data_IF_700481258025
#
_entry.id   IF_700481258025
#
_cell.length_a   1.000
_cell.length_b   1.000
_cell.length_c   1.000
_cell.angle_alpha   90.00
_cell.angle_beta   90.00
_cell.angle_gamma   90.00
#
_symmetry.space_group_name_H-M   'P 1'
#
loop_
_entity.id
_entity.type
_entity.pdbx_description
1 polymer ?
#
# COMPACT_ATOMS: atom_id res chain seq x y z
N UNK A 1 -29.31 27.37 -1.67
CA UNK A 1 -28.46 26.88 -0.52
C UNK A 1 -27.98 25.66 -1.64
N UNK A 2 -28.89 24.59 -2.81
CA UNK A 2 -28.56 23.63 -3.59
C UNK A 2 -27.14 23.69 -4.35
N UNK A 3 -27.17 25.00 -5.14
CA UNK A 3 -25.90 25.53 -6.05
C UNK A 3 -24.49 25.14 -5.51
N UNK A 4 -24.58 25.43 -4.10
CA UNK A 4 -23.07 25.30 -3.42
C UNK A 4 -22.62 24.29 -3.05
N UNK A 5 -23.73 23.01 -2.78
CA UNK A 5 -23.39 21.70 -2.95
C UNK A 5 -22.63 21.06 -3.79
N UNK A 6 -23.20 20.96 -5.30
CA UNK A 6 -22.36 20.97 -6.45
C UNK A 6 -21.32 21.96 -6.59
N UNK A 7 -21.29 22.60 -6.09
CA UNK A 7 -19.88 23.69 -6.04
C UNK A 7 -18.88 23.11 -5.06
N UNK A 8 -19.07 22.81 -3.74
CA UNK A 8 -18.15 22.30 -2.90
C UNK A 8 -17.79 20.71 -3.32
N UNK A 9 -18.61 19.61 -4.01
CA UNK A 9 -18.37 18.31 -4.62
C UNK A 9 -17.64 18.19 -5.72
N UNK A 10 -17.65 19.44 -6.57
CA UNK A 10 -16.33 19.44 -7.78
C UNK A 10 -15.03 19.77 -7.80
N UNK A 11 -14.88 20.94 -6.27
CA UNK A 11 -13.58 21.37 -5.68
C UNK A 11 -12.93 19.80 -5.27
N UNK A 12 -13.67 19.15 -4.70
CA UNK A 12 -13.02 17.92 -3.90
C UNK A 12 -12.71 16.58 -4.77
N UNK A 13 -13.62 16.49 -5.38
CA UNK A 13 -13.22 15.47 -6.94
C UNK A 13 -12.15 16.02 -7.42
N UNK A 14 -12.23 17.41 -8.20
CA UNK A 14 -10.96 18.07 -8.76
C UNK A 14 -9.40 17.85 -8.15
N UNK A 15 -9.73 17.76 -6.60
CA UNK A 15 -8.45 17.72 -5.92
C UNK A 15 -7.98 16.42 -5.90
N UNK A 16 -9.07 15.35 -5.71
CA UNK A 16 -8.53 13.73 -5.34
C UNK A 16 -8.14 13.18 -6.96
N UNK A 17 -8.97 13.94 -7.94
CA UNK A 17 -8.27 13.83 -9.65
C UNK A 17 -6.67 14.05 -9.61
N UNK A 18 -6.62 15.72 -9.43
CA UNK A 18 -4.89 16.16 -9.64
C UNK A 18 -4.08 15.05 -8.54
N UNK A 19 -4.17 14.63 -7.10
CA UNK A 19 -3.34 13.76 -6.17
C UNK A 19 -3.42 12.48 -7.03
N UNK A 20 -4.37 11.57 -7.61
CA UNK A 20 -4.29 10.11 -8.07
C UNK A 20 -3.37 10.66 -9.57
N UNK A 21 -3.79 12.04 -9.71
CA UNK A 21 -2.56 11.98 -11.37
C UNK A 21 -1.27 12.09 -11.21
N UNK A 22 -0.76 13.07 -10.11
CA UNK A 22 0.29 12.62 -9.28
C UNK A 22 0.98 11.50 -8.88
N UNK A 23 -0.16 11.03 -8.46
CA UNK A 23 0.47 9.60 -7.47
C UNK A 23 0.36 8.86 -9.17
N UNK A 24 0.17 8.39 -10.19
CA UNK A 24 0.00 7.82 -11.36
C UNK A 24 1.68 8.58 -12.10
N UNK A 25 2.09 9.94 -12.45
CA UNK A 25 2.89 10.56 -12.60
C UNK A 25 4.35 10.16 -11.96
N UNK A 26 4.19 10.37 -10.63
CA UNK A 26 5.48 9.53 -9.68
C UNK A 26 5.53 8.29 -9.79
N UNK A 27 4.26 7.47 -9.81
CA UNK A 27 4.55 5.80 -10.12
C UNK A 27 5.28 5.72 -11.91
N UNK A 28 5.01 6.72 -12.62
CA UNK A 28 5.47 5.96 -13.66
C UNK A 28 7.34 6.57 -13.91
N UNK A 29 7.44 7.96 -12.79
CA UNK A 29 8.33 7.94 -12.74
C UNK A 29 9.42 7.30 -12.14
N UNK A 30 9.06 7.05 -10.94
CA UNK A 30 9.71 6.05 -10.47
C UNK A 30 9.70 4.57 -11.46
N UNK A 31 8.99 3.96 -12.01
CA UNK A 31 9.55 3.03 -13.12
C UNK A 31 10.34 3.53 -14.20
N UNK A 32 10.76 4.76 -14.72
CA UNK A 32 11.60 5.36 -15.80
C UNK A 32 12.92 5.06 -14.90
N UNK A 33 12.99 5.43 -13.55
CA UNK A 33 13.93 5.71 -12.79
C UNK A 33 14.55 4.22 -12.25
N UNK A 34 13.73 3.33 -12.30
CA UNK A 34 13.89 2.13 -11.73
C UNK A 34 14.53 1.01 -13.01
N UNK A 35 14.13 1.40 -14.40
CA UNK A 35 14.67 1.07 -15.75
C UNK A 35 15.86 1.55 -15.46
N UNK A 36 16.38 2.75 -15.51
CA UNK A 36 17.66 3.59 -15.32
C UNK A 36 18.64 3.16 -15.30
N UNK A 37 18.35 2.91 -13.59
CA UNK A 37 19.02 2.49 -12.34
C UNK A 37 18.22 1.09 -11.58
N UNK A 38 18.88 0.11 -12.12
CA UNK A 38 18.25 -1.06 -11.90
C UNK A 38 18.74 -1.63 -10.52
N UNK A 39 19.83 -0.52 -10.23
CA UNK A 39 20.88 -1.25 -8.36
C UNK A 39 19.93 -0.48 -7.35
N UNK A 40 19.31 0.95 -7.71
CA UNK A 40 18.98 1.63 -6.99
C UNK A 40 17.86 1.95 -5.63
N UNK A 41 16.39 0.86 -6.87
CA UNK A 41 15.80 1.20 -7.06
C UNK A 41 15.22 -0.12 -6.26
N UNK A 42 13.93 -0.42 -4.82
CA UNK A 42 13.51 -1.26 -4.32
C UNK A 42 12.26 -1.20 -4.49
N UNK A 43 11.62 -2.32 -4.15
CA UNK A 43 10.07 -2.57 -4.45
C UNK A 43 9.39 -1.85 -3.69
N UNK A 44 10.23 -1.63 -2.77
CA UNK A 44 8.72 -0.54 -1.02
C UNK A 44 8.48 0.96 -1.34
N UNK A 45 8.90 1.60 -2.53
CA UNK A 45 8.47 2.80 -2.80
C UNK A 45 7.09 2.69 -4.09
N UNK A 46 7.33 1.46 -4.86
CA UNK A 46 6.28 0.98 -5.59
C UNK A 46 5.29 0.09 -4.82
N UNK A 47 5.50 -0.57 -3.64
CA UNK A 47 4.47 -0.69 -2.68
C UNK A 47 3.84 0.58 -2.12
N UNK A 48 4.47 1.12 -1.52
CA UNK A 48 3.72 2.49 -1.05
C UNK A 48 2.88 3.48 -1.75
N UNK A 49 3.35 3.54 -3.05
CA UNK A 49 2.81 4.56 -4.10
C UNK A 49 1.45 3.56 -4.02
N UNK A 50 1.22 2.55 -4.74
CA UNK A 50 -0.07 1.72 -4.51
C UNK A 50 -0.29 1.17 -3.27
N UNK A 51 -0.28 1.17 -2.60
CA UNK A 51 -0.92 1.57 -1.36
C UNK A 51 -1.67 2.89 -1.16
N UNK A 52 -1.31 3.88 -1.62
CA UNK A 52 -1.48 5.31 -1.50
C UNK A 52 -3.19 5.60 -2.53
N UNK A 53 -2.38 5.04 -3.72
CA UNK A 53 -3.28 4.71 -4.95
C UNK A 53 -4.65 3.93 -4.49
N UNK A 54 -4.45 3.14 -3.78
CA UNK A 54 -5.46 1.88 -3.14
C UNK A 54 -6.03 2.72 -2.38
N UNK A 55 -5.79 4.24 -1.21
CA UNK A 55 -6.22 4.42 -0.10
C UNK A 55 -7.43 5.73 -0.91
N UNK A 56 -6.57 6.23 -1.65
CA UNK A 56 -7.41 7.33 -2.84
C UNK A 56 -8.89 6.73 -3.63
N UNK A 57 -8.89 5.53 -3.61
CA UNK A 57 -10.22 5.11 -4.26
C UNK A 57 -11.01 4.71 -3.43
N UNK A 58 -10.53 4.03 -1.94
CA UNK A 58 -11.53 3.82 -1.03
C UNK A 58 -12.06 5.13 -0.51
N UNK A 59 -11.49 5.98 -0.55
CA UNK A 59 -11.30 7.27 -0.02
C UNK A 59 -12.54 7.63 -1.27
N UNK A 60 -12.56 7.83 -2.63
CA UNK A 60 -14.00 8.23 -3.53
C UNK A 60 -15.07 7.26 -3.45
N UNK A 61 -14.74 6.06 -2.92
CA UNK A 61 -16.29 5.39 -2.52
C UNK A 61 -16.98 6.22 -1.23
N UNK A 62 -15.93 6.62 -0.21
CA UNK A 62 -16.46 6.98 0.88
C UNK A 62 -16.73 8.12 0.69
N UNK A 63 -16.53 9.01 -0.22
CA UNK A 63 -16.75 10.30 -0.26
C UNK A 63 -18.41 10.15 -1.54
N UNK A 64 -18.39 9.11 -2.31
CA UNK A 64 -19.80 9.27 -3.08
C UNK A 64 -21.17 8.40 -2.14
N UNK A 65 -20.53 7.80 -1.02
CA UNK A 65 -21.42 7.01 -0.08
C UNK A 65 -22.08 8.14 1.13
N UNK A 66 -20.96 9.58 1.21
CA UNK A 66 -21.33 10.45 2.50
C UNK A 66 -22.10 11.79 2.49
N UNK A 67 -23.14 11.40 3.46
CA UNK A 67 -23.81 12.80 3.52
C UNK A 67 -22.93 13.86 3.33
N UNK A 68 -24.01 15.20 2.58
CA UNK A 68 -23.08 16.13 1.94
C UNK A 68 -22.48 17.29 2.50
N UNK A 69 -22.52 17.43 3.97
CA UNK A 69 -21.98 17.89 5.27
C UNK A 69 -20.74 17.52 5.63
N UNK A 70 -20.18 16.29 5.26
CA UNK A 70 -18.99 15.42 5.82
C UNK A 70 -18.22 16.25 4.23
N UNK A 71 -19.05 16.23 3.64
CA UNK A 71 -18.17 16.48 1.75
C UNK A 71 -18.01 17.78 2.32
N UNK A 72 -18.57 18.60 3.01
CA UNK A 72 -18.16 19.89 2.75
C UNK A 72 -16.81 20.13 3.84
N UNK A 73 -16.88 19.32 4.70
CA UNK A 73 -15.50 19.48 5.51
C UNK A 73 -14.72 19.41 5.06
N UNK A 74 -14.51 18.27 4.33
CA UNK A 74 -13.18 17.76 3.45
C UNK A 74 -13.03 18.68 2.36
N UNK A 75 -14.13 19.30 1.89
CA UNK A 75 -13.45 20.68 0.95
C UNK A 75 -12.97 22.13 1.58
N UNK A 76 -13.05 22.09 2.80
CA UNK A 76 -12.99 22.93 3.97
C UNK A 76 -11.33 22.79 3.79
N UNK A 77 -10.78 21.06 4.35
CA UNK A 77 -9.45 20.99 4.54
C UNK A 77 -8.56 20.08 4.02
N UNK A 78 -7.88 19.92 3.47
CA UNK A 78 -6.79 19.85 2.32
C UNK A 78 -6.58 18.32 3.23
N UNK A 79 -6.13 18.47 4.70
CA UNK A 79 -5.62 17.35 5.33
C UNK A 79 -6.75 16.11 5.66
N UNK A 80 -7.83 16.49 5.11
CA UNK A 80 -9.09 15.66 5.23
C UNK A 80 -8.75 14.39 4.13
N UNK A 81 -8.49 15.07 3.45
CA UNK A 81 -8.31 14.20 1.74
C UNK A 81 -6.63 13.24 1.96
N UNK A 82 -6.16 14.09 2.18
CA UNK A 82 -4.39 13.25 2.48
C UNK A 82 -4.22 12.07 3.50
N UNK A 83 -4.91 12.39 4.63
CA UNK A 83 -4.91 11.75 5.58
C UNK A 83 -5.04 10.38 4.89
N UNK A 84 -6.44 10.08 4.43
CA UNK A 84 -7.11 8.57 4.36
C UNK A 84 -5.63 8.01 3.07
N UNK A 85 -5.04 9.06 2.43
CA UNK A 85 -4.48 8.39 1.19
C UNK A 85 -3.07 8.12 1.60
N UNK A 86 -2.40 8.70 3.10
CA UNK A 86 -1.43 8.34 3.62
C UNK A 86 -1.41 7.07 4.44
N UNK A 87 -2.57 6.98 5.37
CA UNK A 87 -2.62 5.55 5.83
C UNK A 87 -3.22 4.62 4.81
N UNK A 88 -3.46 4.74 3.45
CA UNK A 88 -3.09 3.63 2.99
C UNK A 88 -2.01 3.15 2.50
N UNK A 89 -0.86 4.21 2.42
CA UNK A 89 0.61 3.69 2.08
C UNK A 89 1.43 3.26 3.34
N UNK A 90 0.30 3.92 4.43
CA UNK A 90 1.29 3.15 5.93
C UNK A 90 1.01 1.50 5.89
N UNK A 91 -0.13 1.28 5.37
CA UNK A 91 -1.05 0.06 5.67
C UNK A 91 -0.39 -0.75 4.36
N UNK A 92 -0.11 -0.69 3.30
CA UNK A 92 0.69 -1.17 2.52
C UNK A 92 1.83 -1.60 2.51
N UNK A 93 2.47 -0.52 3.52
CA UNK A 93 4.09 -0.59 4.05
C UNK A 93 4.52 -1.50 5.45
N UNK A 94 3.19 -1.87 6.13
CA UNK A 94 3.00 -2.83 7.12
C UNK A 94 3.05 -4.14 6.24
N UNK A 95 1.87 -4.40 5.34
CA UNK A 95 1.78 -5.27 4.49
C UNK A 95 3.50 -5.80 3.36
N UNK A 96 3.77 -5.11 3.06
CA UNK A 96 5.16 -5.28 2.37
C UNK A 96 6.02 -5.72 3.46
N UNK A 97 6.27 -5.34 4.32
CA UNK A 97 7.02 -5.81 5.75
C UNK A 97 6.59 -7.53 6.13
N UNK A 98 5.07 -7.89 6.37
CA UNK A 98 4.63 -8.45 6.60
C UNK A 98 4.93 -9.91 5.23
N UNK A 99 4.81 -9.17 4.03
CA UNK A 99 5.33 -10.30 2.72
C UNK A 99 6.56 -10.28 2.90
N UNK A 100 7.53 -10.02 3.33
CA UNK A 100 9.08 -9.84 3.02
C UNK A 100 9.09 -11.24 4.77
N UNK A 101 8.64 -10.64 5.72
CA UNK A 101 8.95 -11.29 6.87
C UNK A 101 8.74 -12.78 6.98
N UNK A 102 8.14 -13.46 5.42
CA UNK A 102 8.29 -14.85 5.12
C UNK A 102 7.05 -15.30 6.45
N UNK A 103 6.62 -14.53 6.72
CA UNK A 103 5.35 -15.06 8.15
C UNK A 103 3.99 -15.96 7.04
N UNK A 104 3.64 -15.24 6.28
CA UNK A 104 2.56 -15.29 5.40
C UNK A 104 3.15 -16.33 4.52
N UNK A 105 3.93 -16.67 4.05
CA UNK A 105 4.31 -17.61 2.68
C UNK A 105 4.86 -19.12 3.33
N UNK A 106 5.32 -19.12 4.49
CA UNK A 106 5.28 -20.00 5.34
C UNK A 106 6.54 -21.07 5.24
N UNK A 107 8.02 -20.77 5.02
CA UNK A 107 9.57 -20.59 5.23
C UNK A 107 9.81 -22.01 5.89
N UNK A 108 8.87 -22.40 7.01
CA UNK A 108 8.67 -22.70 8.11
C UNK A 108 8.05 -23.79 8.62
N UNK A 109 7.09 -24.47 7.32
CA UNK A 109 5.77 -25.21 7.58
C UNK A 109 4.79 -24.57 8.03
N UNK A 110 5.01 -23.85 9.13
CA UNK A 110 3.76 -23.16 9.70
C UNK A 110 3.14 -21.70 9.45
N UNK A 111 2.95 -21.66 8.01
CA UNK A 111 2.86 -20.41 7.50
C UNK A 111 1.34 -20.17 7.25
N UNK A 112 0.53 -19.03 7.82
CA UNK A 112 -0.87 -19.04 8.23
C UNK A 112 -1.80 -19.03 6.41
N UNK A 113 -1.35 -18.95 5.97
CA UNK A 113 -1.58 -19.17 4.10
C UNK A 113 -0.74 -20.40 3.34
N UNK A 114 -0.50 -21.58 3.07
CA UNK A 114 0.05 -22.40 2.58
C UNK A 114 -0.22 -22.08 1.01
N UNK A 115 -0.51 -20.74 0.29
CA UNK A 115 -1.12 -20.80 -1.17
C UNK A 115 -0.19 -19.56 -1.51
N UNK A 116 0.34 -20.04 -2.89
CA UNK A 116 1.50 -19.60 -3.66
C UNK A 116 0.97 -17.81 -4.12
N UNK A 117 0.04 -17.63 -3.84
CA UNK A 117 -0.41 -15.97 -3.83
C UNK A 117 0.47 -15.35 -3.44
N UNK A 118 1.29 -15.45 -2.26
CA UNK A 118 2.41 -14.20 -2.08
C UNK A 118 3.67 -14.27 -2.74
N UNK A 119 4.29 -12.94 -2.68
CA UNK A 119 5.51 -12.76 -3.24
C UNK A 119 6.41 -13.17 -2.61
N UNK A 120 7.49 -14.20 -3.55
CA UNK A 120 8.52 -14.64 -2.55
C UNK A 120 9.77 -13.52 -3.20
N UNK A 121 10.34 -12.81 -2.00
CA UNK A 121 11.52 -12.43 -2.19
C UNK A 121 12.95 -12.83 -2.45
N UNK A 122 13.81 -12.34 -3.05
CA UNK A 122 15.78 -13.36 -3.60
C UNK A 122 15.78 -12.47 -2.03
N UNK A 123 16.04 -13.50 -1.58
CA UNK A 123 16.90 -13.76 -0.19
C UNK A 123 18.45 -13.20 -0.23
N UNK A 124 18.92 -12.09 0.02
CA UNK A 124 20.57 -12.43 0.29
C UNK A 124 20.64 -13.08 1.15
N UNK A 125 20.93 -13.96 1.10
CA UNK A 125 21.92 -14.61 2.09
C UNK A 125 22.90 -14.08 2.47
N UNK A 126 22.66 -13.47 3.50
CA UNK A 126 23.71 -12.60 4.26
C UNK A 126 24.99 -13.27 4.67
N UNK A 127 26.27 -13.21 4.58
CA UNK A 127 27.14 -14.16 4.72
C UNK A 127 27.59 -14.08 6.16
N UNK A 128 27.36 -13.84 6.93
CA UNK A 128 27.13 -13.45 8.73
C UNK A 128 25.76 -12.22 8.84
N UNK A 129 25.48 -12.87 9.88
CA UNK A 129 23.83 -12.13 10.69
C UNK A 129 24.26 -10.81 11.24
N UNK A 130 24.58 -10.10 10.13
CA UNK A 130 24.35 -8.76 10.26
C UNK A 130 22.69 -8.37 10.44
N UNK A 131 22.40 -7.25 11.00
CA UNK A 131 21.29 -6.30 11.31
C UNK A 131 20.99 -5.83 9.49
N UNK A 132 20.16 -6.32 9.24
CA UNK A 132 19.59 -5.88 8.06
C UNK A 132 19.47 -4.48 8.00
N UNK A 133 20.32 -3.71 7.27
CA UNK A 133 20.50 -2.22 6.66
C UNK A 133 18.69 -1.77 6.34
N UNK A 134 18.46 -0.84 7.07
CA UNK A 134 17.33 -0.25 6.15
C UNK A 134 17.24 0.30 4.94
N UNK A 135 18.38 -0.05 4.16
CA UNK A 135 18.63 0.04 2.82
C UNK A 135 18.48 -1.13 2.26
N UNK A 136 18.78 -1.89 2.68
CA UNK A 136 18.77 -3.65 2.28
C UNK A 136 16.79 -3.69 1.92
N UNK A 137 16.57 -3.58 3.26
CA UNK A 137 14.93 -3.96 3.56
C UNK A 137 14.13 -3.10 2.29
N UNK A 138 14.41 -1.84 1.76
CA UNK A 138 14.08 -1.05 0.96
C UNK A 138 14.09 -1.46 -0.53
N UNK A 139 15.60 -1.43 -0.55
CA UNK A 139 16.25 -2.17 -2.00
C UNK A 139 15.75 -3.60 -2.27
N UNK A 140 15.31 -4.02 -1.63
CA UNK A 140 14.65 -5.90 -1.55
C UNK A 140 13.70 -5.97 -2.85
N UNK A 141 13.72 -7.54 -3.75
CA UNK A 141 13.28 -7.34 -4.86
C UNK A 141 12.50 -8.59 -4.89
N UNK A 142 11.27 -8.82 -5.28
CA UNK A 142 11.02 -10.23 -5.71
C UNK A 142 11.44 -11.29 -6.49
N UNK A 143 11.70 -12.04 -6.97
CA UNK A 143 12.14 -12.83 -7.23
C UNK A 143 12.23 -13.30 -8.66
N UNK A 144 10.70 -13.23 -8.98
CA UNK A 144 10.38 -12.97 -10.28
C UNK A 144 9.26 -11.93 -10.73
N UNK A 145 9.31 -11.62 -12.27
CA UNK A 145 7.85 -10.84 -12.03
C UNK A 145 6.44 -11.18 -11.73
N UNK A 146 6.59 -12.48 -11.40
CA UNK A 146 4.96 -12.94 -11.20
C UNK A 146 4.76 -12.35 -9.55
N UNK A 147 6.20 -12.64 -8.76
CA UNK A 147 6.20 -11.84 -7.55
C UNK A 147 6.09 -10.50 -6.90
N UNK A 148 6.66 -9.57 -8.29
CA UNK A 148 6.33 -8.19 -8.17
C UNK A 148 4.98 -7.96 -8.40
N UNK A 149 3.77 -8.93 -9.59
CA UNK A 149 2.69 -8.47 -9.84
C UNK A 149 1.88 -8.97 -8.18
N UNK A 150 2.29 -9.95 -7.57
CA UNK A 150 1.60 -10.23 -6.55
C UNK A 150 1.44 -9.42 -5.35
N UNK A 151 2.90 -8.77 -5.39
CA UNK A 151 3.37 -7.66 -4.57
C UNK A 151 2.36 -6.37 -4.88
N UNK A 152 2.32 -6.21 -5.82
CA UNK A 152 1.65 -5.17 -6.12
C UNK A 152 0.04 -5.04 -5.92
N UNK A 153 -0.98 -5.75 -6.37
CA UNK A 153 -1.85 -6.41 -6.10
C UNK A 153 -2.30 -6.59 -4.71
N UNK A 154 -1.43 -7.15 -3.86
CA UNK A 154 -1.72 -7.14 -2.41
C UNK A 154 -1.31 -5.88 -1.66
N UNK A 155 -0.37 -5.06 -2.05
CA UNK A 155 0.35 -3.71 -1.65
C UNK A 155 -1.28 -2.40 -1.78
N UNK A 156 -1.61 -2.75 -3.13
CA UNK A 156 -2.89 -1.82 -3.64
C UNK A 156 -4.15 -2.25 -2.91
N UNK A 157 -4.34 -3.91 -2.74
CA UNK A 157 -5.39 -4.41 -2.02
C UNK A 157 -5.33 -3.59 -0.33
N UNK A 158 -3.95 -3.54 0.24
CA UNK A 158 -4.05 -3.04 1.91
C UNK A 158 -3.92 -1.68 1.98
N UNK A 159 -4.10 -1.00 1.04
CA UNK A 159 -3.96 0.47 0.64
C UNK A 159 -5.78 0.51 0.60
N UNK A 160 -6.51 -0.33 -0.35
CA UNK A 160 -7.65 0.04 -0.39
C UNK A 160 -8.63 -0.57 1.16
N UNK A 161 -8.15 -1.47 1.47
CA UNK A 161 -8.74 -2.15 2.99
C UNK A 161 -8.27 -1.97 3.57
N UNK A 162 -8.58 -1.02 4.63
CA UNK A 162 -7.76 -1.09 6.06
C UNK A 162 -7.93 -2.47 7.03
N UNK A 163 -9.25 -2.75 6.93
CA UNK A 163 -9.54 -3.60 7.45
C UNK A 163 -8.47 -5.80 7.20
N UNK A 164 -8.04 -5.09 5.65
CA UNK A 164 -6.85 -6.05 5.60
C UNK A 164 -5.55 -6.60 6.35
N UNK A 165 -5.22 -5.48 6.70
CA UNK A 165 -4.41 -5.28 7.77
C UNK A 165 -4.63 -5.58 8.39
N UNK A 166 -5.30 -4.88 9.64
CA UNK A 166 -6.04 -5.42 10.49
C UNK A 166 -6.45 -7.11 10.67
N UNK A 167 -7.04 -7.58 10.11
CA UNK A 167 -7.36 -8.94 9.68
C UNK A 167 -6.18 -9.85 9.15
N UNK A 168 -5.50 -9.92 8.89
CA UNK A 168 -3.81 -10.27 8.72
C UNK A 168 -3.02 -10.46 10.53
N UNK A 169 -3.49 -9.19 11.27
CA UNK A 169 -2.82 -8.97 12.71
C UNK A 169 -3.88 -9.75 13.26
N UNK A 170 -4.84 -9.74 13.53
CA UNK A 170 -6.02 -10.51 14.21
C UNK A 170 -5.59 -12.13 13.72
N UNK A 171 -5.34 -12.64 12.86
CA UNK A 171 -5.14 -14.05 12.55
C UNK A 171 -3.64 -14.02 13.23
N UNK A 172 -3.21 -13.39 12.92
CA UNK A 172 -1.63 -13.92 13.66
C UNK A 172 -1.37 -13.78 15.31
N UNK A 173 -2.32 -12.80 16.12
CA UNK A 173 -2.33 -13.57 17.39
C UNK A 173 -3.16 -14.62 17.72
N UNK A 174 -3.69 -14.85 16.97
CA UNK A 174 -5.30 -16.22 17.13
C UNK A 174 -4.04 -17.00 17.14
N UNK A 175 -3.27 -17.07 16.12
CA UNK A 175 -2.18 -17.88 16.00
C UNK A 175 -0.94 -18.71 16.87
N UNK A 176 -1.02 -17.49 17.64
CA UNK A 176 -0.12 -17.52 19.03
C UNK A 176 -0.78 -18.42 19.81
N UNK A 177 -1.99 -17.99 20.29
CA UNK A 177 -2.78 -18.24 21.17
C UNK A 177 -2.89 -19.97 21.80
N UNK A 178 -3.17 -20.50 20.05
CA UNK A 178 -3.27 -21.78 19.77
C UNK A 178 -2.09 -22.43 19.98
N UNK A 179 -0.72 -22.50 20.60
CA UNK A 179 0.58 -22.95 21.26
C UNK A 179 0.80 -22.69 22.41
#
# INVERSE_FOLDING_TARGET
>A
MESKLTGSNYLVIRRIFISQFLLIVAFSLLAIAAYSWPERIGSFFFAFILGCLGGSVALLKRIHKSDAKVVEEMATYWVAILMPMLYGGVMSSIAYLLFMSGILSGDGGNGLFTSNLFPNFTSPDPQGGELLSFKQIVQMRPESLKDAGKLMVWCFLAGYSENFVIGILKQLERSKETK
#
